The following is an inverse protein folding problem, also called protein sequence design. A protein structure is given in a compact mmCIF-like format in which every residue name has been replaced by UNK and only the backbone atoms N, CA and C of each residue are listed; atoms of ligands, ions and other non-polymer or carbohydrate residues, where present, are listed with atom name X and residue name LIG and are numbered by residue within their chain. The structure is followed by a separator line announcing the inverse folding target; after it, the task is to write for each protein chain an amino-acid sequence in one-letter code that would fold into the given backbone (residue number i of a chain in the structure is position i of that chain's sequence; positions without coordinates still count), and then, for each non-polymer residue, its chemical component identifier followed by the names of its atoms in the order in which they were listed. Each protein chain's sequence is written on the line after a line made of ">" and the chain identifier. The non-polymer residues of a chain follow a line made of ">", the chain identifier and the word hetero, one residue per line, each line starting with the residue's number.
data_IF_700771520322
#
_entry.id   IF_700771520322
#
_cell.length_a   1.000
_cell.length_b   1.000
_cell.length_c   1.000
_cell.angle_alpha   90.00
_cell.angle_beta   90.00
_cell.angle_gamma   90.00
#
_symmetry.space_group_name_H-M   'P 1'
#
loop_
_entity.id
_entity.type
_entity.pdbx_description
1 polymer ?
#
# COMPACT_ATOMS: atom_id res chain seq x y z
N UNK A 1 7.98 -8.39 -14.88
CA UNK A 1 9.01 -7.56 -15.02
C UNK A 1 7.14 -6.41 -14.83
N UNK A 2 7.04 -5.87 -13.56
CA UNK A 2 5.92 -5.85 -13.63
C UNK A 2 5.59 -4.76 -12.72
N UNK A 3 6.25 -5.23 -11.22
CA UNK A 3 5.94 -4.85 -9.91
C UNK A 3 6.94 -3.02 -9.61
N UNK A 4 7.97 -3.14 -10.20
CA UNK A 4 8.52 -1.36 -10.05
C UNK A 4 7.51 -0.47 -10.58
N UNK A 5 6.78 -0.42 -11.31
CA UNK A 5 5.70 0.17 -12.06
C UNK A 5 4.43 1.04 -10.62
N UNK A 6 4.30 0.46 -10.13
CA UNK A 6 2.83 0.01 -9.30
C UNK A 6 3.35 1.32 -8.13
N UNK A 7 4.59 1.46 -7.34
CA UNK A 7 5.34 1.58 -6.26
C UNK A 7 5.43 3.40 -6.73
N UNK A 8 6.23 3.35 -7.81
CA UNK A 8 6.24 5.14 -8.44
C UNK A 8 4.80 5.36 -8.74
N UNK A 9 4.09 4.53 -9.35
CA UNK A 9 3.02 5.30 -10.13
C UNK A 9 2.55 5.76 -8.62
N UNK A 10 2.37 4.90 -7.27
CA UNK A 10 1.59 5.17 -6.02
C UNK A 10 1.99 6.49 -5.25
N UNK A 11 3.29 6.85 -5.32
CA UNK A 11 3.83 7.82 -4.89
C UNK A 11 3.37 9.34 -5.71
N UNK A 12 3.37 9.13 -7.16
CA UNK A 12 3.03 10.28 -7.93
C UNK A 12 1.77 10.71 -7.64
N UNK A 13 0.88 9.46 -7.66
CA UNK A 13 -0.81 9.57 -7.26
C UNK A 13 -0.80 10.37 -6.30
N UNK A 14 -0.50 10.26 -5.13
CA UNK A 14 -0.65 10.43 -3.96
C UNK A 14 -0.21 12.29 -3.81
N UNK A 15 1.22 12.62 -4.67
CA UNK A 15 1.82 13.90 -4.56
C UNK A 15 0.21 15.03 -5.58
N UNK A 16 -0.86 14.25 -6.42
CA UNK A 16 -1.28 14.88 -7.19
C UNK A 16 -2.60 16.03 -6.11
N UNK A 17 -2.72 15.40 -5.23
CA UNK A 17 -3.46 15.64 -4.04
C UNK A 17 -3.22 16.37 -2.68
N UNK A 18 -3.65 17.31 -2.64
CA UNK A 18 -3.60 18.26 -1.64
C UNK A 18 -3.58 17.60 -0.05
N UNK A 19 -4.17 15.97 0.01
CA UNK A 19 -4.46 15.57 1.44
C UNK A 19 -5.28 14.19 0.94
N UNK A 20 -5.78 14.04 2.35
CA UNK A 20 -7.01 12.63 2.29
C UNK A 20 -7.69 13.01 1.40
N UNK A 21 -8.27 14.01 2.58
CA UNK A 21 -9.66 14.22 1.98
C UNK A 21 -9.66 14.50 0.31
N UNK A 22 -9.10 15.20 0.04
CA UNK A 22 -9.36 15.64 -1.87
C UNK A 22 -8.93 14.56 -2.33
N UNK A 23 -7.78 13.76 -1.89
CA UNK A 23 -7.87 12.07 -2.39
C UNK A 23 -9.19 11.20 -2.64
N UNK A 24 -10.00 11.00 -1.89
CA UNK A 24 -10.92 10.60 -1.55
C UNK A 24 -12.18 10.83 -2.36
N UNK A 25 -12.47 12.65 -1.99
CA UNK A 25 -13.55 13.06 -3.21
C UNK A 25 -12.90 13.01 -4.27
N UNK A 26 -11.81 13.64 -5.01
CA UNK A 26 -11.13 14.00 -5.88
C UNK A 26 -10.73 13.25 -6.75
N UNK A 27 -10.09 11.81 -6.37
CA UNK A 27 -9.29 10.79 -7.09
C UNK A 27 -10.06 10.06 -8.02
N UNK A 28 -9.74 9.65 -9.09
CA UNK A 28 -10.40 8.80 -10.25
C UNK A 28 -10.08 7.34 -9.66
N UNK A 29 -10.86 6.50 -9.99
CA UNK A 29 -11.07 4.92 -9.48
C UNK A 29 -9.85 4.46 -9.27
N UNK A 30 -8.89 4.85 -11.36
CA UNK A 30 -7.49 4.23 -11.18
C UNK A 30 -6.63 4.75 -10.10
N UNK A 31 -6.51 6.12 -9.86
CA UNK A 31 -5.73 6.31 -8.77
C UNK A 31 -6.22 5.88 -7.59
N UNK A 32 -7.44 5.73 -7.31
CA UNK A 32 -7.80 4.96 -5.82
C UNK A 32 -7.22 3.68 -6.20
N UNK A 33 -8.07 2.72 -7.19
CA UNK A 33 -6.91 1.51 -7.49
C UNK A 33 -5.07 1.04 -6.92
N UNK A 34 -4.75 2.00 -7.36
CA UNK A 34 -3.16 2.25 -7.33
C UNK A 34 -3.09 2.21 -5.79
N UNK A 35 -3.49 3.22 -5.02
CA UNK A 35 -3.23 3.51 -4.03
C UNK A 35 -3.47 2.54 -3.07
N UNK A 36 -4.86 1.91 -3.19
CA UNK A 36 -5.42 0.61 -2.71
C UNK A 36 -4.34 -0.76 -2.65
N UNK A 37 -3.86 -1.19 -4.00
CA UNK A 37 -2.95 -1.97 -4.32
C UNK A 37 -1.78 -1.99 -3.71
N UNK A 38 -1.16 -0.40 -3.24
CA UNK A 38 -0.28 -0.38 -2.64
C UNK A 38 -0.09 -0.74 -0.62
N UNK A 39 -1.22 -0.26 0.05
CA UNK A 39 -1.63 -0.65 1.00
C UNK A 39 -1.79 -1.80 1.31
N UNK A 40 -2.98 -2.77 0.46
CA UNK A 40 -3.12 -4.20 0.87
C UNK A 40 -1.78 -4.56 0.79
N UNK A 41 -0.74 -4.34 -0.22
CA UNK A 41 0.64 -5.20 -0.37
C UNK A 41 1.37 -4.39 1.11
N UNK A 42 1.36 -3.61 1.00
CA UNK A 42 2.21 -3.21 2.78
C UNK A 42 1.53 -4.00 3.71
N UNK A 43 -0.06 -3.95 4.16
CA UNK A 43 -0.91 -4.90 5.14
C UNK A 43 -0.54 -6.17 5.22
N UNK A 44 -0.52 -6.46 4.12
CA UNK A 44 0.08 -8.20 3.71
C UNK A 44 1.56 -8.35 4.21
N UNK A 45 2.39 -7.71 3.50
CA UNK A 45 3.72 -7.68 4.33
C UNK A 45 3.87 -7.94 5.80
N UNK A 46 3.26 -6.71 6.50
CA UNK A 46 3.34 -6.51 7.94
C UNK A 46 2.61 -7.82 8.54
N UNK A 47 1.38 -7.95 8.45
CA UNK A 47 0.65 -9.05 8.57
C UNK A 47 1.81 -10.61 8.74
N UNK A 48 2.58 -11.00 7.45
CA UNK A 48 3.21 -12.30 7.45
C UNK A 48 4.90 -11.83 8.46
N UNK A 49 5.13 -10.75 8.32
CA UNK A 49 5.98 -10.13 9.70
C UNK A 49 5.68 -10.82 11.05
N UNK A 50 4.36 -10.11 11.35
CA UNK A 50 3.59 -10.28 12.43
C UNK A 50 3.33 -12.39 12.81
N UNK A 51 3.31 -12.84 11.63
CA UNK A 51 3.15 -14.37 12.05
C UNK A 51 4.44 -14.80 12.20
N UNK A 52 5.96 -14.07 11.34
CA UNK A 52 7.26 -15.24 11.69
C UNK A 52 7.73 -14.48 13.00
N UNK A 53 6.99 -13.39 13.85
CA UNK A 53 7.63 -13.04 14.75
C UNK A 53 6.86 -14.11 15.85
N UNK A 54 5.32 -13.87 15.64
CA UNK A 54 5.10 -15.16 16.68
C UNK A 54 5.20 -16.92 16.79
N UNK A 55 6.01 -16.78 15.19
CA UNK A 55 6.14 -18.27 14.98
C UNK A 55 7.52 -18.16 15.88
N UNK A 56 8.46 -17.42 15.48
CA UNK A 56 9.85 -17.64 16.50
C UNK A 56 9.61 -17.39 17.89
N UNK A 57 8.65 -16.43 18.08
CA UNK A 57 8.31 -16.95 19.78
C UNK A 57 7.92 -17.73 20.62
N UNK A 58 7.32 -18.83 19.74
CA UNK A 58 7.17 -20.12 19.96
C UNK A 58 7.75 -21.29 20.19
N UNK A 59 8.76 -21.08 19.10
CA UNK A 59 9.92 -22.14 18.60
C UNK A 59 10.83 -22.12 20.17
N UNK A 60 11.31 -20.95 20.54
CA UNK A 60 11.88 -20.75 21.70
C UNK A 60 11.78 -21.27 22.99
#
# INVERSE_FOLDING_TARGET
>A
MKTKNVAERSKTVVSKYKGFADFILNATTEDKEVVFTTVMRRVSAQQQRIIQQANALKGG
#
